data_IF_385583256024
#
_entry.id   IF_385583256024
#
_cell.length_a   1.000
_cell.length_b   1.000
_cell.length_c   1.000
_cell.angle_alpha   90.00
_cell.angle_beta   90.00
_cell.angle_gamma   90.00
#
_symmetry.space_group_name_H-M   'P 1'
#
loop_
_entity.id
_entity.type
_entity.pdbx_description
1 polymer ?
#
# COMPACT_ATOMS: atom_id res chain seq x y z
N UNK A 1 -5.81 -3.98 22.33
CA UNK A 1 -5.59 -5.70 22.28
C UNK A 1 -6.11 -6.72 21.43
N UNK A 2 -7.86 -6.87 21.29
CA UNK A 2 -8.14 -7.94 20.68
C UNK A 2 -8.24 -7.52 19.30
N UNK A 3 -8.05 -6.40 18.62
CA UNK A 3 -7.94 -5.38 17.67
C UNK A 3 -6.86 -6.09 16.52
N UNK A 4 -6.06 -5.68 17.38
CA UNK A 4 -4.26 -5.80 17.16
C UNK A 4 -3.91 -7.32 16.83
N UNK A 5 -4.46 -7.98 17.89
CA UNK A 5 -3.98 -9.83 17.79
C UNK A 5 -5.19 -10.46 16.43
N UNK A 6 -6.38 -10.07 16.30
CA UNK A 6 -6.85 -10.30 15.20
C UNK A 6 -6.89 -9.73 14.09
N UNK A 7 -6.09 -8.91 14.01
CA UNK A 7 -5.57 -8.18 12.81
C UNK A 7 -6.77 -7.40 11.48
N UNK A 8 -7.56 -6.47 12.64
CA UNK A 8 -8.36 -5.86 11.52
C UNK A 8 -7.71 -4.72 10.60
N UNK A 9 -8.39 -4.87 9.10
CA UNK A 9 -7.24 -4.37 8.15
C UNK A 9 -7.73 -2.77 8.04
N UNK A 10 -9.46 -2.55 8.63
CA UNK A 10 -9.77 -1.07 8.32
C UNK A 10 -10.96 -0.93 9.49
N UNK A 11 -10.60 -0.05 10.06
CA UNK A 11 -11.87 0.72 11.05
C UNK A 11 -12.99 1.43 10.13
N UNK A 12 -13.76 0.85 10.76
CA UNK A 12 -15.50 1.47 9.84
C UNK A 12 -16.27 2.53 10.74
N UNK A 13 -16.58 3.05 10.40
CA UNK A 13 -17.21 4.33 11.27
C UNK A 13 -18.55 5.13 10.56
N UNK A 14 -19.33 4.88 11.41
CA UNK A 14 -20.95 5.80 11.04
C UNK A 14 -20.64 6.97 11.32
N UNK A 15 -20.63 7.76 10.34
CA UNK A 15 -20.84 9.35 10.57
C UNK A 15 -22.40 10.08 10.58
N UNK A 16 -23.22 9.73 10.66
CA UNK A 16 -24.53 10.06 10.73
C UNK A 16 -25.47 10.11 11.98
N UNK A 17 -24.69 9.60 13.41
CA UNK A 17 -24.46 9.97 14.71
C UNK A 17 -25.00 11.53 15.19
N UNK A 18 -25.40 11.79 15.51
CA UNK A 18 -25.75 13.16 15.64
C UNK A 18 -24.77 13.72 17.04
N UNK A 19 -24.74 12.91 17.85
CA UNK A 19 -23.94 13.13 19.68
C UNK A 19 -23.35 12.02 19.83
N UNK A 20 -22.24 11.78 18.33
CA UNK A 20 -21.28 10.60 18.84
C UNK A 20 -20.36 11.28 18.49
N UNK A 21 -19.33 10.27 19.19
CA UNK A 21 -17.42 10.19 19.60
C UNK A 21 -16.62 9.49 18.36
N UNK A 22 -17.43 8.85 18.01
CA UNK A 22 -17.11 7.74 17.05
C UNK A 22 -15.95 7.81 16.17
N UNK A 23 -15.61 9.51 15.85
CA UNK A 23 -14.60 9.71 15.05
C UNK A 23 -13.59 9.74 15.74
N UNK A 24 -13.42 10.45 16.88
CA UNK A 24 -12.29 10.25 18.05
C UNK A 24 -12.13 8.99 18.56
N UNK A 25 -13.14 8.34 18.43
CA UNK A 25 -12.28 6.76 19.04
C UNK A 25 -11.68 6.23 17.67
N UNK A 26 -12.41 6.30 16.44
CA UNK A 26 -11.49 5.76 15.34
C UNK A 26 -10.23 6.21 14.89
N UNK A 27 -9.89 7.13 14.83
CA UNK A 27 -8.94 8.00 15.61
C UNK A 27 -8.19 7.43 16.16
N UNK A 28 -8.36 7.20 17.54
CA UNK A 28 -7.17 6.42 18.45
C UNK A 28 -6.88 5.13 18.30
N UNK A 29 -7.73 4.40 17.61
CA UNK A 29 -7.70 2.71 17.20
C UNK A 29 -6.55 2.84 16.24
N UNK A 30 -6.92 3.83 14.71
CA UNK A 30 -6.11 3.95 14.11
C UNK A 30 -4.81 4.26 14.29
N UNK A 31 -4.14 4.71 15.07
CA UNK A 31 -3.14 5.61 15.70
C UNK A 31 -2.43 4.71 16.64
N UNK A 32 -3.00 3.23 17.39
CA UNK A 32 -2.65 2.59 17.77
C UNK A 32 -2.89 1.25 16.90
N UNK A 33 -3.11 0.93 15.77
CA UNK A 33 -3.37 -0.38 15.08
C UNK A 33 -2.61 -0.07 13.79
N UNK A 34 -2.22 1.40 13.15
CA UNK A 34 -2.18 1.80 11.85
C UNK A 34 -3.34 1.49 10.69
N UNK A 35 -4.73 0.62 11.24
CA UNK A 35 -5.22 0.17 10.70
C UNK A 35 -5.96 1.68 10.04
N UNK A 36 -6.18 1.77 8.06
CA UNK A 36 -6.96 3.08 7.87
C UNK A 36 -8.42 3.22 8.30
N UNK A 37 -8.89 4.44 8.68
CA UNK A 37 -10.62 4.65 8.73
C UNK A 37 -11.24 5.17 7.53
N UNK A 38 -12.42 3.77 7.76
CA UNK A 38 -13.51 4.04 6.66
C UNK A 38 -14.89 4.52 7.34
N UNK A 39 -14.91 5.99 6.54
CA UNK A 39 -16.17 6.88 7.22
C UNK A 39 -17.50 6.75 6.22
N UNK A 40 -18.21 6.31 6.85
CA UNK A 40 -19.83 5.66 6.19
C UNK A 40 -21.11 6.61 6.57
N UNK A 41 -21.91 6.68 5.41
CA UNK A 41 -22.79 8.04 6.41
C UNK A 41 -24.14 6.42 6.05
N UNK A 42 -24.76 6.59 7.05
CA UNK A 42 -26.23 6.00 7.85
C UNK A 42 -27.36 6.41 6.44
N UNK A 43 -27.26 7.67 6.14
CA UNK A 43 -28.44 8.01 5.17
C UNK A 43 -27.70 9.38 4.46
N UNK A 44 -28.27 9.91 3.19
CA UNK A 44 -27.57 10.99 2.40
C UNK A 44 -26.84 12.06 3.32
N UNK A 45 -25.85 12.58 2.27
CA UNK A 45 -25.43 13.60 3.52
C UNK A 45 -26.19 14.64 3.17
N UNK A 46 -26.13 14.90 1.56
CA UNK A 46 -27.24 15.94 0.61
C UNK A 46 -28.20 15.59 0.51
N UNK A 47 -29.11 16.30 0.94
CA UNK A 47 -31.03 16.15 0.49
C UNK A 47 -31.24 15.91 -1.00
N UNK A 48 -30.15 16.35 -2.06
CA UNK A 48 -30.14 16.26 -3.61
C UNK A 48 -29.40 14.92 -3.33
N UNK A 49 -29.00 14.24 -3.02
CA UNK A 49 -27.99 12.79 -3.59
C UNK A 49 -29.45 11.63 -3.37
N UNK A 50 -29.21 11.34 -4.44
CA UNK A 50 -30.35 10.09 -4.64
C UNK A 50 -29.49 8.55 -4.00
N UNK A 51 -29.98 7.93 -3.95
CA UNK A 51 -29.99 6.13 -3.53
C UNK A 51 -28.28 6.13 -3.80
N UNK A 52 -28.20 5.88 -5.23
CA UNK A 52 -27.47 5.34 -6.21
C UNK A 52 -25.91 5.94 -5.96
N UNK A 53 -25.89 7.60 -5.80
CA UNK A 53 -24.89 8.48 -5.92
C UNK A 53 -24.52 8.10 -4.05
N UNK A 54 -25.26 7.70 -3.34
CA UNK A 54 -24.78 8.24 -1.60
C UNK A 54 -24.43 6.54 -1.44
N UNK A 55 -24.87 5.00 -1.93
CA UNK A 55 -24.05 3.91 -2.12
C UNK A 55 -23.09 4.04 -2.78
N UNK A 56 -22.48 4.55 -4.03
CA UNK A 56 -21.44 5.17 -4.47
C UNK A 56 -20.29 5.93 -3.54
N UNK A 57 -20.81 6.83 -2.89
CA UNK A 57 -19.48 7.12 -2.01
C UNK A 57 -19.44 6.27 -1.08
N UNK A 58 -20.67 5.49 -0.02
CA UNK A 58 -20.07 4.84 0.76
C UNK A 58 -18.83 3.82 0.42
N UNK A 59 -19.44 2.96 -0.54
CA UNK A 59 -18.34 2.34 -1.51
C UNK A 59 -16.85 2.48 -1.83
N UNK A 60 -17.28 3.62 -2.42
CA UNK A 60 -15.60 4.73 -2.70
C UNK A 60 -15.19 4.66 -1.48
N UNK A 61 -15.43 5.18 -0.45
CA UNK A 61 -14.68 5.47 0.76
C UNK A 61 -14.42 4.19 1.33
N UNK A 62 -15.16 2.81 0.82
CA UNK A 62 -14.69 1.67 1.60
C UNK A 62 -13.48 1.60 0.81
N UNK A 63 -13.43 1.31 -0.48
CA UNK A 63 -12.65 0.10 -1.35
C UNK A 63 -11.35 1.16 -1.00
N UNK A 64 -11.39 2.82 -1.14
CA UNK A 64 -10.21 3.16 -0.71
C UNK A 64 -9.34 2.56 0.30
N UNK A 65 -10.62 2.41 1.72
CA UNK A 65 -9.49 2.59 3.22
C UNK A 65 -9.00 1.23 2.71
N UNK A 66 -9.37 0.32 2.27
CA UNK A 66 -9.28 -1.69 1.93
C UNK A 66 -8.03 -1.50 1.15
N UNK A 67 -8.17 -0.58 -0.14
CA UNK A 67 -6.72 -0.41 -0.80
C UNK A 67 -5.72 -0.07 -0.21
N UNK A 68 -5.63 1.19 0.46
CA UNK A 68 -4.26 1.95 1.55
C UNK A 68 -3.71 0.80 2.75
N UNK A 69 -4.79 -0.22 3.21
CA UNK A 69 -4.86 -0.97 3.78
C UNK A 69 -3.69 -2.31 3.30
N UNK A 70 -4.41 -2.46 1.81
CA UNK A 70 -3.61 -3.31 0.92
C UNK A 70 -2.50 -2.96 0.76
N UNK A 71 -2.20 -2.04 0.53
CA UNK A 71 -0.72 -1.76 -0.44
C UNK A 71 0.15 -1.35 1.43
N UNK A 72 -0.35 -1.04 2.33
CA UNK A 72 0.44 -1.12 3.57
C UNK A 72 0.96 -2.35 3.77
N UNK A 73 -0.12 -3.37 3.75
CA UNK A 73 0.58 -4.89 4.07
C UNK A 73 1.68 -5.49 2.80
N UNK A 74 1.43 -4.71 1.48
CA UNK A 74 2.81 -4.68 0.95
C UNK A 74 3.97 -4.32 1.11
N UNK A 75 3.53 -3.20 1.63
CA UNK A 75 4.81 -2.56 1.71
C UNK A 75 5.36 -3.13 3.40
N UNK A 76 4.70 -3.72 3.88
CA UNK A 76 5.75 -4.16 5.39
C UNK A 76 5.57 -5.47 4.88
N UNK A 77 5.91 -5.51 3.48
CA UNK A 77 7.15 -6.88 2.69
C UNK A 77 8.12 -7.24 4.44
N UNK A 78 9.05 -8.78 4.15
CA UNK A 78 9.63 -8.94 4.87
C UNK A 78 11.19 -8.19 4.29
N UNK A 79 12.06 -8.04 5.48
CA UNK A 79 13.27 -7.43 4.49
C UNK A 79 14.05 -8.93 3.70
N UNK A 80 14.54 -8.35 2.76
CA UNK A 80 15.27 -9.73 1.36
C UNK A 80 16.18 -10.27 3.11
N UNK A 81 15.43 -11.90 2.49
CA UNK A 81 16.44 -12.80 3.48
C UNK A 81 17.77 -12.68 2.61
N UNK A 82 18.57 -13.28 3.80
CA UNK A 82 20.54 -13.37 3.26
C UNK A 82 20.73 -14.05 1.97
N UNK A 83 19.35 -15.11 1.88
CA UNK A 83 19.74 -15.75 0.65
C UNK A 83 19.03 -14.83 -0.99
N UNK A 84 18.13 -13.81 -0.51
CA UNK A 84 17.75 -13.45 -1.85
C UNK A 84 18.69 -12.00 -1.73
N UNK A 85 19.18 -11.59 -1.11
CA UNK A 85 20.12 -10.53 -1.05
C UNK A 85 21.74 -10.86 -1.68
N UNK A 86 21.96 -12.31 -1.65
CA UNK A 86 23.32 -13.16 -2.27
C UNK A 86 22.47 -13.63 -4.12
N UNK A 87 21.84 -13.93 -3.57
CA UNK A 87 20.88 -14.06 -5.20
C UNK A 87 21.31 -12.18 -5.91
N UNK A 88 20.92 -11.40 -5.51
CA UNK A 88 21.13 -10.02 -5.71
C UNK A 88 22.15 -9.56 -6.32
N UNK A 89 23.10 -10.04 -5.03
CA UNK A 89 24.36 -9.64 -5.58
C UNK A 89 25.67 -10.16 -6.63
N UNK A 90 24.76 -11.50 -6.60
CA UNK A 90 25.41 -12.92 -7.84
C UNK A 90 25.48 -11.93 -9.00
N UNK A 91 23.77 -11.41 -9.13
CA UNK A 91 23.30 -11.05 -10.40
C UNK A 91 23.57 -9.64 -11.05
N UNK A 92 24.21 -9.14 -9.76
CA UNK A 92 24.76 -7.61 -9.86
C UNK A 92 26.30 -8.04 -10.48
N UNK A 93 26.91 -8.94 -9.87
CA UNK A 93 28.06 -9.29 -10.62
C UNK A 93 28.17 -9.47 -11.59
N UNK A 94 27.08 -10.48 -12.24
CA UNK A 94 27.13 -10.87 -13.81
C UNK A 94 27.02 -9.90 -14.43
N UNK A 95 25.60 -8.99 -14.19
CA UNK A 95 25.81 -7.94 -15.42
C UNK A 95 26.77 -6.73 -15.00
N UNK A 96 27.34 -6.50 -14.23
CA UNK A 96 28.70 -6.00 -14.32
C UNK A 96 29.84 -6.49 -15.11
N UNK A 97 30.39 -7.98 -14.97
CA UNK A 97 30.83 -8.92 -15.54
C UNK A 97 30.53 -8.90 -17.22
N UNK A 98 29.17 -8.57 -17.85
CA UNK A 98 28.87 -8.64 -19.16
C UNK A 98 29.07 -7.01 -19.75
N UNK A 99 28.34 -6.40 -18.73
CA UNK A 99 28.64 -4.97 -19.11
C UNK A 99 30.50 -4.37 -19.35
N UNK A 100 31.31 -4.85 -18.83
CA UNK A 100 32.86 -5.11 -18.96
C UNK A 100 33.06 -6.03 -20.29
N UNK A 101 32.75 -7.09 -20.03
CA UNK A 101 32.91 -7.86 -21.42
C UNK A 101 32.77 -7.25 -23.04
N UNK A 102 31.38 -6.16 -22.63
CA UNK A 102 30.93 -5.56 -24.05
C UNK A 102 31.93 -4.39 -24.01
N UNK A 103 32.20 -3.79 -23.30
CA UNK A 103 33.17 -2.52 -23.32
C UNK A 103 34.53 -3.08 -23.86
N UNK A 104 34.96 -4.38 -23.59
CA UNK A 104 35.99 -4.60 -24.42
C UNK A 104 36.12 -4.96 -25.29
N UNK A 105 35.20 -5.99 -25.66
CA UNK A 105 34.87 -6.15 -27.29
C UNK A 105 34.35 -4.82 -28.22
N UNK A 106 33.76 -3.79 -27.71
CA UNK A 106 33.59 -2.77 -28.54
C UNK A 106 34.86 -1.86 -28.47
N UNK A 107 35.93 -2.02 -27.90
CA UNK A 107 36.86 -0.94 -27.89
C UNK A 107 37.79 -2.15 -28.75
N UNK A 108 37.36 -3.48 -29.03
CA UNK A 108 38.85 -4.40 -29.91
C UNK A 108 38.80 -4.28 -31.40
N UNK A 109 37.04 -4.04 -31.60
CA UNK A 109 36.54 -3.34 -33.11
C UNK A 109 37.01 -2.19 -33.41
N UNK A 110 37.70 -1.15 -32.88
CA UNK A 110 38.23 0.24 -33.28
C UNK A 110 39.41 0.43 -33.47
N UNK A 111 40.44 -0.85 -33.29
CA UNK A 111 41.94 -1.01 -33.21
C UNK A 111 41.98 -2.16 -34.35
N UNK A 112 41.52 -2.63 -35.05
CA UNK A 112 41.59 -3.58 -35.95
C UNK A 112 41.38 -3.11 -37.72
N UNK A 113 41.41 -2.23 -38.08
CA UNK A 113 41.39 -0.74 -38.82
C UNK A 113 42.41 0.37 -38.77
N UNK A 114 43.87 -0.15 -38.91
CA UNK A 114 44.48 0.50 -39.56
C UNK A 114 46.07 -0.19 -40.08
#
# INVERSE_FOLDING_TARGET
RAIKERGADVVVVLITARWGDEGRAARLVSEATGAPVAYLAGVPLHASDDYVTFIKENVMALVSAVSTSRERAATAAPPPSRSELGCYLLLLGLYALTAINLRLASGVRGRGRD
#
